data_IF_891769062325
#
_entry.id   IF_891769062325
#
_cell.length_a   1.000
_cell.length_b   1.000
_cell.length_c   1.000
_cell.angle_alpha   90.00
_cell.angle_beta   90.00
_cell.angle_gamma   90.00
#
_symmetry.space_group_name_H-M   'P 1'
#
loop_
_entity.id
_entity.type
_entity.pdbx_description
1 polymer ?
#
# COMPACT_ATOMS: atom_id res chain seq x y z
N UNK A 1 0.12 -19.05 -3.81
CA UNK A 1 0.72 -18.06 -3.87
C UNK A 1 0.88 -17.00 -3.11
N UNK A 2 1.84 -16.54 -2.50
CA UNK A 2 2.23 -15.21 -1.24
C UNK A 2 2.12 -13.76 -1.67
N UNK A 3 2.17 -12.74 -1.78
CA UNK A 3 2.20 -11.55 -2.14
C UNK A 3 3.30 -11.20 -0.65
N UNK A 4 4.54 -10.74 -1.30
CA UNK A 4 5.79 -10.41 -0.44
C UNK A 4 5.73 -8.60 -0.74
N UNK A 5 5.77 -7.94 0.48
CA UNK A 5 5.95 -6.63 1.05
C UNK A 5 7.39 -6.21 1.16
N UNK A 6 8.46 -5.58 0.32
CA UNK A 6 9.60 -5.06 1.79
C UNK A 6 9.26 -4.41 2.95
N UNK A 7 9.79 -4.62 3.95
CA UNK A 7 9.81 -4.35 5.31
C UNK A 7 9.69 -2.89 5.46
N UNK A 8 10.88 -2.00 5.03
CA UNK A 8 11.05 -0.78 4.96
C UNK A 8 9.40 0.45 4.41
N UNK A 9 9.30 -0.41 3.41
CA UNK A 9 8.08 0.61 2.72
C UNK A 9 6.56 0.23 3.37
N UNK A 10 6.31 -1.03 4.02
CA UNK A 10 5.57 -1.63 4.80
C UNK A 10 5.57 -0.74 6.34
N UNK A 11 6.57 -0.52 6.58
CA UNK A 11 6.83 0.62 8.21
C UNK A 11 6.50 1.72 7.99
N UNK A 12 6.60 2.50 6.66
CA UNK A 12 6.26 3.69 6.88
C UNK A 12 4.57 3.37 6.59
N UNK A 13 3.76 2.53 5.70
CA UNK A 13 2.69 2.67 5.72
C UNK A 13 1.57 2.63 7.00
N UNK A 14 2.34 1.62 8.23
CA UNK A 14 1.92 1.02 9.90
C UNK A 14 2.14 2.42 10.42
N UNK A 15 3.12 3.08 10.33
CA UNK A 15 3.49 4.49 11.04
C UNK A 15 2.51 5.69 10.60
N UNK A 16 2.41 5.22 9.36
CA UNK A 16 1.17 6.22 9.29
C UNK A 16 -0.19 5.89 9.55
N UNK A 17 -0.61 4.73 9.29
CA UNK A 17 -2.16 3.77 9.84
C UNK A 17 -2.14 4.47 11.23
N UNK A 18 -0.53 3.77 12.14
CA UNK A 18 -0.74 4.11 13.52
C UNK A 18 -0.95 5.73 13.61
N UNK A 19 -0.65 6.59 13.04
CA UNK A 19 -0.71 7.61 13.69
C UNK A 19 -1.91 8.44 13.21
N UNK A 20 -2.73 7.92 12.21
CA UNK A 20 -4.28 8.50 11.74
C UNK A 20 -5.32 7.68 12.50
N UNK A 21 -4.90 6.29 13.04
CA UNK A 21 -5.93 5.59 14.21
C UNK A 21 -7.04 4.98 12.60
N UNK A 22 -6.21 4.62 12.00
CA UNK A 22 -6.80 3.91 10.46
C UNK A 22 -6.62 2.61 10.37
N UNK A 23 -6.85 1.82 9.23
CA UNK A 23 -6.91 0.95 8.99
C UNK A 23 -5.66 0.46 7.99
N UNK A 24 -4.72 -0.58 7.54
CA UNK A 24 -4.33 -0.38 5.96
C UNK A 24 -5.00 -1.34 5.40
N UNK A 25 -5.18 -1.08 3.91
CA UNK A 25 -5.78 -1.60 3.54
C UNK A 25 -4.91 -1.76 2.23
N UNK A 26 -5.40 -3.19 1.52
CA UNK A 26 -4.90 -3.53 0.13
C UNK A 26 -5.45 -3.64 -0.66
N UNK A 27 -5.23 -2.63 -2.24
CA UNK A 27 -5.46 -2.49 -3.16
C UNK A 27 -5.45 -2.74 -3.97
N UNK A 28 -6.17 -3.14 -5.34
CA UNK A 28 -5.72 -4.25 -6.39
C UNK A 28 -6.77 -3.29 -7.97
N UNK A 29 -5.15 -2.54 -8.27
CA UNK A 29 -5.71 -1.93 -9.62
C UNK A 29 -5.26 -2.62 -11.08
N UNK A 30 -4.46 -2.18 -11.33
CA UNK A 30 -3.18 -2.62 -12.27
C UNK A 30 -1.97 -2.98 -11.66
N UNK A 31 -2.12 -2.69 -10.57
CA UNK A 31 -1.11 -3.56 -9.93
C UNK A 31 -1.73 -3.83 -8.35
N UNK A 32 -1.31 -4.60 -8.14
CA UNK A 32 -1.10 -4.67 -6.43
C UNK A 32 -0.88 -3.50 -5.14
N UNK A 33 -1.32 -3.18 -4.08
CA UNK A 33 -0.38 -2.23 -2.92
C UNK A 33 -1.40 -2.20 -1.60
N UNK A 34 -0.07 -1.91 -0.83
CA UNK A 34 -0.87 -1.57 0.88
C UNK A 34 -0.84 0.01 0.78
N UNK A 35 -2.04 0.82 1.32
CA UNK A 35 -1.66 1.99 2.08
C UNK A 35 -2.40 2.18 3.29
N UNK A 36 -2.62 3.29 3.81
CA UNK A 36 -3.15 3.67 5.09
C UNK A 36 -4.81 4.41 4.70
N UNK A 37 -5.55 3.47 5.09
CA UNK A 37 -6.93 4.59 4.79
C UNK A 37 -6.91 5.68 4.85
N UNK A 38 -6.26 6.18 6.17
CA UNK A 38 -6.58 7.66 6.00
C UNK A 38 -4.90 8.02 6.21
N UNK A 39 -4.31 9.07 5.29
CA UNK A 39 -3.44 9.52 4.93
C UNK A 39 -2.66 10.50 3.91
N UNK A 40 -1.90 11.39 4.31
CA UNK A 40 -1.34 12.58 3.57
C UNK A 40 -1.72 12.03 1.77
N UNK A 41 -2.11 12.75 1.35
CA UNK A 41 -2.74 13.03 -0.63
C UNK A 41 -1.11 13.57 -0.89
N UNK A 42 -1.00 13.55 -2.04
CA UNK A 42 0.19 14.17 -2.70
C UNK A 42 -0.93 15.02 -3.62
N UNK A 43 -0.36 16.30 -3.98
CA UNK A 43 -1.07 17.45 -5.02
C UNK A 43 -1.92 16.64 -5.99
N UNK A 44 -1.18 15.50 -6.44
CA UNK A 44 -1.95 14.62 -7.76
C UNK A 44 -3.57 13.60 -6.95
N UNK A 45 -3.56 13.82 -6.02
CA UNK A 45 -4.67 13.25 -5.02
C UNK A 45 -4.37 11.52 -4.42
N UNK A 46 -2.97 11.13 -4.73
CA UNK A 46 -2.25 10.13 -4.65
C UNK A 46 -2.20 10.05 -3.07
N UNK A 47 -2.29 9.05 -2.54
CA UNK A 47 -1.37 8.41 -0.89
C UNK A 47 0.12 8.95 -1.08
N UNK A 48 0.40 9.57 -0.24
CA UNK A 48 1.84 9.96 -0.14
C UNK A 48 2.26 8.49 0.18
N UNK A 49 2.14 7.65 0.95
CA UNK A 49 2.84 6.40 1.57
C UNK A 49 2.34 5.21 0.84
N UNK A 50 3.07 4.32 -0.09
CA UNK A 50 2.37 3.48 -0.40
C UNK A 50 3.77 2.27 -0.64
N UNK A 51 2.92 0.92 0.02
CA UNK A 51 4.19 -0.28 -0.28
C UNK A 51 3.59 -0.71 -1.75
N UNK A 52 4.39 -1.00 -2.31
CA UNK A 52 4.78 -2.31 -3.13
C UNK A 52 5.28 -3.56 -3.06
N UNK A 53 4.78 -4.40 -3.78
CA UNK A 53 5.53 -5.66 -3.65
C UNK A 53 6.86 -5.89 -4.61
N UNK A 54 7.59 -6.11 -4.71
CA UNK A 54 9.21 -6.05 -4.87
C UNK A 54 9.05 -6.65 -6.05
N UNK A 55 8.19 -7.56 -6.54
CA UNK A 55 7.74 -8.35 -8.10
C UNK A 55 6.53 -7.74 -8.19
N UNK A 56 6.40 -7.70 -9.63
CA UNK A 56 5.63 -7.34 -10.05
C UNK A 56 4.16 -8.55 -9.95
N UNK A 57 3.58 -8.40 -9.21
CA UNK A 57 1.93 -9.07 -9.24
C UNK A 57 1.02 -8.73 -10.29
N UNK A 58 1.11 -9.42 -11.24
CA UNK A 58 -0.26 -9.16 -11.71
C UNK A 58 -0.81 -10.49 -11.42
N UNK A 59 -2.06 -10.75 -11.02
CA UNK A 59 -3.27 -11.51 -10.66
C UNK A 59 -3.49 -12.01 -12.41
N UNK A 60 -2.88 -13.26 -12.36
CA UNK A 60 -3.82 -13.87 -13.40
C UNK A 60 -5.24 -13.72 -13.13
N UNK A 61 -6.27 -12.60 -13.99
CA UNK A 61 -7.36 -12.87 -14.19
C UNK A 61 -7.67 -14.17 -14.48
N UNK A 62 -8.11 -14.91 -14.06
CA UNK A 62 -9.25 -16.21 -14.78
C UNK A 62 -10.10 -15.61 -15.71
#
# INVERSE_FOLDING_TARGET
MSIRFNGTDLRSVLSETVANQCRVILVKDQRVYLLAERGGRRPDGCQKLIAYPPRWCRPANL
#
